data_IF_109017832903
#
_entry.id   IF_109017832903
#
_cell.length_a   1.000
_cell.length_b   1.000
_cell.length_c   1.000
_cell.angle_alpha   90.00
_cell.angle_beta   90.00
_cell.angle_gamma   90.00
#
_symmetry.space_group_name_H-M   'P 1'
#
loop_
_entity.id
_entity.type
_entity.pdbx_description
1 polymer ?
#
# COMPACT_ATOMS: atom_id res chain seq x y z
N UNK A 1 15.59 -20.29 5.66
CA UNK A 1 14.98 -19.59 4.52
C UNK A 1 15.38 -18.26 4.66
N UNK A 2 15.16 -16.91 3.94
CA UNK A 2 15.13 -15.77 4.17
C UNK A 2 13.59 -15.36 4.43
N UNK A 3 13.79 -14.04 5.43
CA UNK A 3 12.66 -13.28 6.15
C UNK A 3 11.68 -12.76 4.81
N UNK A 4 10.08 -12.74 4.66
CA UNK A 4 9.17 -12.52 3.97
C UNK A 4 10.08 -11.00 4.09
N UNK A 5 9.23 -10.21 2.71
CA UNK A 5 9.96 -8.61 2.74
C UNK A 5 9.02 -8.20 2.01
N UNK A 6 8.38 -6.83 2.10
CA UNK A 6 7.69 -6.17 1.09
C UNK A 6 7.91 -4.74 1.16
N UNK A 7 8.40 -4.11 0.42
CA UNK A 7 8.45 -2.50 0.53
C UNK A 7 7.45 -1.83 -1.33
N UNK A 8 6.13 -1.48 -1.07
CA UNK A 8 5.89 -0.86 -2.50
C UNK A 8 5.94 0.82 -2.66
N UNK A 9 6.57 1.19 -3.49
CA UNK A 9 5.91 2.58 -4.03
C UNK A 9 4.70 2.79 -3.97
N UNK A 10 4.89 4.23 -3.95
CA UNK A 10 3.16 5.30 -4.50
C UNK A 10 2.52 4.13 -5.31
N UNK A 11 1.38 4.18 -4.93
CA UNK A 11 0.63 3.70 -5.87
C UNK A 11 0.09 3.57 -7.43
N UNK A 12 -0.43 2.91 -8.28
CA UNK A 12 -0.34 3.26 -9.45
C UNK A 12 -0.91 5.07 -9.66
N UNK A 13 -0.01 5.54 -10.16
CA UNK A 13 -0.44 6.90 -10.20
C UNK A 13 -1.58 7.12 -11.87
N UNK A 14 -1.48 6.34 -12.92
CA UNK A 14 -2.69 6.02 -13.77
C UNK A 14 -4.22 5.41 -13.55
N UNK A 15 -4.10 5.35 -11.94
CA UNK A 15 -5.39 4.64 -11.48
C UNK A 15 -6.48 5.71 -10.68
N UNK A 16 -6.50 6.75 -11.39
CA UNK A 16 -7.23 8.39 -10.47
C UNK A 16 -8.48 7.91 -9.69
N UNK A 17 -8.31 8.26 -8.36
CA UNK A 17 -9.86 7.90 -7.59
C UNK A 17 -9.47 6.07 -6.80
N UNK A 18 -8.38 5.84 -6.86
CA UNK A 18 -7.58 4.54 -6.71
C UNK A 18 -6.92 4.21 -6.16
N UNK A 19 -7.23 3.72 -4.92
CA UNK A 19 -5.13 3.19 -4.58
C UNK A 19 -5.03 2.13 -4.99
N UNK A 20 -4.18 1.40 -5.69
CA UNK A 20 -3.99 0.38 -6.69
C UNK A 20 -2.39 0.20 -6.26
N UNK A 21 -1.92 -0.81 -5.73
CA UNK A 21 -0.25 -1.08 -4.94
C UNK A 21 0.12 -1.98 -6.25
N UNK A 22 1.09 -1.82 -6.64
CA UNK A 22 1.77 -2.74 -7.29
C UNK A 22 3.45 -2.93 -7.34
N UNK A 23 3.64 -4.05 -7.57
CA UNK A 23 5.55 -4.27 -7.42
C UNK A 23 6.12 -4.22 -8.81
N UNK A 24 5.86 -3.06 -10.16
CA UNK A 24 6.45 -3.64 -11.22
C UNK A 24 7.28 -2.17 -11.38
N UNK A 25 7.60 -1.15 -10.33
CA UNK A 25 8.41 -0.48 -10.52
C UNK A 25 9.50 -0.44 -10.05
N UNK A 26 10.97 0.30 -10.40
CA UNK A 26 11.90 0.57 -9.78
C UNK A 26 12.05 0.93 -8.13
N UNK A 27 12.36 0.49 -7.27
CA UNK A 27 12.47 0.02 -5.74
C UNK A 27 11.25 -0.39 -4.87
N UNK A 28 10.77 -1.14 -5.98
CA UNK A 28 9.72 -2.08 -5.15
C UNK A 28 10.29 -3.56 -4.67
N UNK A 29 10.09 -4.09 -3.88
CA UNK A 29 10.41 -5.33 -3.19
C UNK A 29 9.08 -6.14 -2.75
N UNK A 30 9.33 -7.70 -3.38
CA UNK A 30 8.10 -8.87 -3.09
C UNK A 30 9.12 -9.32 -2.97
N UNK A 31 9.20 -9.97 -1.92
CA UNK A 31 10.60 -11.48 -2.02
C UNK A 31 9.75 -12.27 -0.80
N UNK A 32 10.82 -13.68 -1.61
CA UNK A 32 10.45 -14.18 -0.22
C UNK A 32 9.40 -14.86 -0.10
N UNK A 33 8.44 -14.83 -0.72
CA UNK A 33 7.03 -15.33 -0.80
C UNK A 33 5.77 -14.53 -0.69
N UNK A 34 5.90 -13.25 0.28
CA UNK A 34 5.19 -12.45 0.11
C UNK A 34 4.78 -12.28 -1.46
N UNK A 35 3.28 -12.09 -1.85
CA UNK A 35 2.30 -11.55 -2.57
C UNK A 35 1.39 -10.48 -2.31
N UNK A 36 1.35 -9.99 -3.81
CA UNK A 36 0.24 -9.12 -3.67
C UNK A 36 -0.81 -9.45 -4.52
N UNK A 37 -1.99 -10.10 -3.70
CA UNK A 37 -3.12 -10.29 -5.04
C UNK A 37 -4.68 -9.42 -4.64
N UNK A 38 -4.94 -9.22 -5.44
CA UNK A 38 -6.50 -8.35 -5.21
C UNK A 38 -6.34 -7.33 -4.52
N UNK A 39 -5.45 -5.99 -4.60
CA UNK A 39 -4.94 -5.42 -4.09
C UNK A 39 -4.30 -5.42 -2.62
N UNK A 40 -4.20 -6.49 -1.77
CA UNK A 40 -3.97 -6.74 -0.70
C UNK A 40 -2.90 -7.89 -0.78
N UNK A 41 -1.75 -7.51 0.45
CA UNK A 41 -0.28 -8.42 0.97
C UNK A 41 -0.81 -9.87 1.94
N UNK A 42 -0.42 -10.30 1.20
CA UNK A 42 -0.58 -12.22 1.32
C UNK A 42 1.02 -12.64 2.23
N UNK A 43 0.88 -12.95 2.89
CA UNK A 43 1.78 -13.08 3.99
C UNK A 43 2.35 -14.73 3.80
N UNK A 44 3.54 -15.34 3.36
CA UNK A 44 3.74 -16.74 3.18
C UNK A 44 3.56 -17.84 4.81
N UNK A 45 4.00 -17.16 5.52
CA UNK A 45 4.08 -17.94 7.25
C UNK A 45 3.49 -17.27 8.02
N UNK A 46 3.85 -17.85 9.04
CA UNK A 46 3.14 -17.39 10.55
C UNK A 46 4.07 -16.53 11.29
N UNK A 47 3.55 -15.27 11.91
CA UNK A 47 5.32 -14.97 12.61
C UNK A 47 4.92 -13.50 12.66
N UNK A 48 5.54 -12.37 13.30
CA UNK A 48 5.43 -11.39 13.72
C UNK A 48 6.06 -10.57 12.65
N UNK A 49 5.19 -9.03 12.41
CA UNK A 49 5.65 -8.72 10.71
C UNK A 49 5.66 -7.01 11.41
N UNK A 50 6.40 -6.43 11.04
CA UNK A 50 6.52 -4.48 10.92
C UNK A 50 5.55 -4.65 9.94
N UNK A 51 4.46 -3.61 9.96
CA UNK A 51 3.61 -3.43 8.84
C UNK A 51 3.58 -1.78 9.20
N UNK A 52 3.69 -1.10 8.03
CA UNK A 52 3.72 0.42 7.55
C UNK A 52 2.82 0.39 6.91
N UNK A 53 2.19 2.02 6.48
CA UNK A 53 1.59 2.33 5.38
C UNK A 53 2.02 3.85 5.16
N UNK A 54 2.03 4.63 4.49
CA UNK A 54 1.85 5.98 4.53
C UNK A 54 1.02 6.87 3.41
N UNK A 55 0.06 7.41 3.05
CA UNK A 55 -0.75 7.87 2.40
C UNK A 55 -0.26 9.70 2.15
N UNK A 56 -0.37 10.27 1.12
CA UNK A 56 -0.84 11.46 0.91
C UNK A 56 -2.01 12.09 0.24
N UNK A 57 -2.96 12.85 0.91
CA UNK A 57 -4.01 13.50 0.78
C UNK A 57 -3.74 14.67 0.41
N UNK A 58 -4.59 15.06 -0.93
CA UNK A 58 -4.38 16.63 -1.32
C UNK A 58 -5.87 17.30 -1.77
N UNK A 59 -6.30 18.06 -1.34
CA UNK A 59 -7.12 19.32 -2.14
C UNK A 59 -6.75 20.45 -2.54
N UNK A 60 -7.79 20.83 -2.91
CA UNK A 60 -7.78 22.75 -3.33
C UNK A 60 -8.87 23.44 -2.57
N UNK A 61 -8.80 23.88 -1.66
CA UNK A 61 -9.73 25.08 -0.92
C UNK A 61 -10.18 23.72 0.02
N UNK A 62 -11.09 24.59 0.90
CA UNK A 62 -12.20 23.56 2.12
C UNK A 62 -13.40 23.71 0.94
N UNK A 63 -14.06 22.63 1.09
CA UNK A 63 -15.46 22.36 1.07
C UNK A 63 -16.40 23.02 1.89
N UNK A 64 -18.03 23.11 1.36
CA UNK A 64 -18.90 23.52 2.61
C UNK A 64 -19.39 22.34 3.36
N UNK A 65 -18.99 21.16 2.76
CA UNK A 65 -18.88 20.14 3.90
C UNK A 65 -17.55 19.80 4.61
N UNK A 66 -17.86 19.02 5.58
CA UNK A 66 -16.43 18.58 6.23
C UNK A 66 -16.15 17.25 5.75
N UNK A 67 -14.98 17.14 5.14
CA UNK A 67 -14.70 16.19 5.09
C UNK A 67 -13.15 14.87 5.69
N UNK A 68 -14.12 13.88 5.95
CA UNK A 68 -12.97 13.22 7.04
C UNK A 68 -11.84 11.91 6.02
N UNK A 69 -10.78 12.14 6.37
CA UNK A 69 -9.69 11.14 5.95
C UNK A 69 -9.08 10.07 6.38
N UNK A 70 -9.36 9.02 6.24
CA UNK A 70 -9.50 7.91 7.25
C UNK A 70 -8.32 6.99 6.08
N UNK A 71 -7.20 6.18 7.11
CA UNK A 71 -6.59 5.73 6.59
C UNK A 71 -6.36 4.30 7.50
N UNK A 72 -6.14 3.57 6.97
CA UNK A 72 -6.17 1.77 7.69
C UNK A 72 -5.35 0.89 7.44
N UNK A 73 -4.80 -0.22 8.16
CA UNK A 73 -4.53 -1.38 7.31
C UNK A 73 -5.60 -2.56 8.36
N UNK A 74 -5.67 -3.15 7.45
CA UNK A 74 -7.04 -4.44 8.26
C UNK A 74 -6.69 -6.00 7.41
#
# INVERSE_FOLDING_TARGET
SPLPLCLLPPANVKAEGQLQWQSGYANALLANGVKLKDNQLVVPTDGLYLIYSQVLFRGQGCPSTNVFLIHTIS
#
